data_IF_195669666634
#
_entry.id   IF_195669666634
#
_cell.length_a   1.000
_cell.length_b   1.000
_cell.length_c   1.000
_cell.angle_alpha   90.00
_cell.angle_beta   90.00
_cell.angle_gamma   90.00
#
_symmetry.space_group_name_H-M   'P 1'
#
loop_
_entity.id
_entity.type
_entity.pdbx_description
1 polymer ?
#
# COMPACT_ATOMS: atom_id res chain seq x y z
N UNK A 1 -6.04 -21.11 6.32
CA UNK A 1 -5.08 -21.38 4.97
C UNK A 1 -4.65 -22.71 4.25
N UNK A 2 -5.56 -22.85 3.10
CA UNK A 2 -5.56 -24.42 2.27
C UNK A 2 -3.76 -24.43 2.54
N UNK A 3 -3.32 -25.71 2.85
CA UNK A 3 -2.16 -26.32 2.95
C UNK A 3 -1.95 -27.11 2.18
N UNK A 4 -2.03 -26.96 0.72
CA UNK A 4 -2.01 -27.79 -0.78
C UNK A 4 -0.54 -28.58 -0.86
N UNK A 5 -0.51 -29.65 -1.03
CA UNK A 5 0.67 -30.00 -0.64
C UNK A 5 0.59 -30.91 -2.36
N UNK A 6 1.33 -30.17 -3.53
CA UNK A 6 1.50 -30.47 -4.85
C UNK A 6 2.35 -31.91 -4.73
N UNK A 7 1.38 -33.23 -5.67
CA UNK A 7 2.18 -34.43 -5.74
C UNK A 7 3.47 -34.24 -6.68
N UNK A 8 5.04 -34.59 -6.75
CA UNK A 8 6.48 -34.67 -7.43
C UNK A 8 6.63 -32.38 -7.70
N UNK A 9 5.63 -31.63 -7.24
CA UNK A 9 5.94 -30.16 -7.86
C UNK A 9 6.19 -29.72 -6.27
N UNK A 10 6.77 -28.35 -6.66
CA UNK A 10 7.15 -27.03 -5.12
C UNK A 10 5.27 -26.60 -4.79
N UNK A 11 5.32 -26.51 -4.20
CA UNK A 11 3.99 -25.46 -3.35
C UNK A 11 3.73 -24.24 -4.43
N UNK A 12 2.60 -24.32 -5.35
CA UNK A 12 2.23 -22.97 -6.08
C UNK A 12 1.11 -22.27 -5.04
N UNK A 13 1.40 -20.70 -5.19
CA UNK A 13 -0.15 -20.47 -4.63
C UNK A 13 -1.38 -20.73 -5.31
N UNK A 14 -2.56 -20.78 -4.95
CA UNK A 14 -3.30 -21.13 -5.82
C UNK A 14 -5.20 -20.54 -5.28
N UNK A 15 -5.22 -19.98 -6.69
CA UNK A 15 -6.60 -19.21 -6.43
C UNK A 15 -7.72 -20.05 -5.90
N UNK A 16 -8.05 -19.22 -4.78
CA UNK A 16 -9.45 -19.53 -3.72
C UNK A 16 -10.80 -19.19 -4.27
N UNK A 17 -10.81 -17.99 -5.77
CA UNK A 17 -11.73 -18.02 -6.39
C UNK A 17 -12.13 -18.19 -7.63
N UNK A 18 -13.44 -18.44 -8.33
CA UNK A 18 -13.64 -18.93 -9.75
C UNK A 18 -14.18 -17.19 -10.28
N UNK A 19 -13.40 -16.88 -11.25
CA UNK A 19 -14.29 -15.59 -12.21
C UNK A 19 -15.23 -15.77 -12.99
N UNK A 20 -15.82 -14.78 -12.69
CA UNK A 20 -17.42 -14.85 -12.81
C UNK A 20 -17.02 -13.59 -14.37
N UNK A 21 -16.26 -12.57 -13.89
CA UNK A 21 -16.80 -11.07 -14.56
C UNK A 21 -15.30 -11.21 -15.20
N UNK A 22 -14.67 -10.60 -16.30
CA UNK A 22 -13.56 -10.68 -16.83
C UNK A 22 -13.50 -9.38 -17.72
N UNK A 23 -12.12 -8.69 -17.52
CA UNK A 23 -11.79 -7.22 -17.88
C UNK A 23 -10.50 -7.25 -18.94
N UNK A 24 -10.78 -7.32 -20.41
CA UNK A 24 -9.92 -8.12 -21.56
C UNK A 24 -8.89 -6.88 -21.23
N UNK A 25 -7.88 -7.83 -21.54
CA UNK A 25 -5.95 -7.07 -21.71
C UNK A 25 -5.65 -7.59 -22.95
N UNK A 26 -3.98 -6.49 -23.14
CA UNK A 26 -3.54 -6.85 -24.48
C UNK A 26 -2.18 -6.50 -24.18
N UNK A 27 -1.09 -7.41 -24.25
CA UNK A 27 -0.15 -6.92 -24.62
C UNK A 27 0.47 -6.00 -25.82
N UNK A 28 0.95 -4.91 -25.31
CA UNK A 28 1.58 -4.33 -26.82
C UNK A 28 2.72 -4.69 -27.27
N UNK A 29 3.08 -4.95 -28.58
CA UNK A 29 4.76 -4.91 -29.14
C UNK A 29 5.32 -3.99 -28.48
N UNK A 30 6.62 -4.50 -28.62
CA UNK A 30 7.91 -3.76 -27.32
C UNK A 30 7.98 -2.52 -28.18
N UNK A 31 8.04 -1.97 -29.48
CA UNK A 31 7.86 -1.14 -30.06
C UNK A 31 7.25 -0.05 -29.55
N UNK A 32 5.53 -0.33 -29.41
CA UNK A 32 4.57 0.82 -29.12
C UNK A 32 4.95 0.32 -27.36
N UNK A 33 5.21 -0.05 -26.74
CA UNK A 33 5.68 0.15 -24.90
C UNK A 33 6.85 0.90 -25.47
N UNK A 34 7.43 0.83 -26.06
CA UNK A 34 8.50 2.46 -26.24
C UNK A 34 7.58 3.81 -26.00
N UNK A 35 6.98 3.55 -27.30
CA UNK A 35 6.41 4.90 -27.70
C UNK A 35 5.27 5.23 -26.20
N UNK A 36 4.52 4.18 -25.95
CA UNK A 36 3.88 4.75 -24.60
C UNK A 36 4.56 5.07 -23.77
N UNK A 37 5.65 4.98 -23.05
CA UNK A 37 6.55 5.26 -22.37
C UNK A 37 6.91 6.56 -22.13
N UNK A 38 7.78 6.70 -23.57
CA UNK A 38 7.63 8.24 -23.75
C UNK A 38 6.97 8.97 -24.62
N UNK A 39 5.38 8.72 -24.26
CA UNK A 39 4.34 9.47 -24.20
C UNK A 39 4.07 9.85 -22.78
N UNK A 40 4.15 8.87 -22.32
CA UNK A 40 3.92 9.17 -20.71
C UNK A 40 5.53 10.22 -20.18
N UNK A 41 6.16 10.16 -20.58
CA UNK A 41 7.52 11.32 -20.28
C UNK A 41 8.18 9.52 -19.27
N UNK A 42 8.07 8.81 -19.17
CA UNK A 42 8.97 7.89 -18.48
C UNK A 42 8.43 7.94 -17.04
N UNK A 43 7.32 8.22 -16.60
CA UNK A 43 6.51 8.15 -15.34
C UNK A 43 5.46 7.27 -15.70
N UNK A 44 5.25 6.41 -14.31
CA UNK A 44 4.06 5.27 -14.66
C UNK A 44 2.98 6.19 -13.98
N UNK A 45 2.28 6.86 -13.70
CA UNK A 45 1.49 7.86 -13.03
C UNK A 45 1.07 8.32 -14.44
N UNK A 46 1.88 8.62 -15.32
CA UNK A 46 0.81 9.31 -17.01
C UNK A 46 0.39 8.01 -17.67
N UNK A 47 0.73 6.85 -17.36
CA UNK A 47 0.76 5.73 -18.54
C UNK A 47 -1.10 5.94 -18.38
N UNK A 48 -1.57 5.44 -19.80
CA UNK A 48 -2.95 4.99 -20.16
C UNK A 48 -2.92 3.56 -19.89
N UNK A 49 -3.82 3.29 -19.08
CA UNK A 49 -4.45 2.12 -18.69
C UNK A 49 -4.75 0.61 -19.61
N UNK A 50 -4.96 1.32 -21.08
CA UNK A 50 -5.53 0.34 -22.05
C UNK A 50 -3.53 0.18 -22.03
N UNK A 51 -2.60 0.99 -22.44
CA UNK A 51 -1.26 0.26 -22.67
C UNK A 51 -0.55 -0.40 -21.86
N UNK A 52 -1.07 -1.13 -20.71
CA UNK A 52 -0.46 -1.69 -19.83
C UNK A 52 -1.30 -3.01 -20.04
N UNK A 53 -0.55 -4.16 -20.00
CA UNK A 53 -0.58 -5.94 -19.93
C UNK A 53 -1.15 -5.76 -18.24
N UNK A 54 -0.42 -5.71 -17.44
CA UNK A 54 -0.45 -5.66 -16.22
C UNK A 54 -0.24 -4.90 -15.36
N UNK A 55 -1.55 -3.70 -14.59
CA UNK A 55 -1.53 -2.81 -13.87
C UNK A 55 -1.10 -2.91 -12.44
N UNK A 56 0.25 -3.08 -12.11
CA UNK A 56 0.94 -3.71 -10.65
C UNK A 56 1.19 -1.65 -10.05
N UNK A 57 0.35 -0.63 -10.47
CA UNK A 57 0.74 0.66 -10.08
C UNK A 57 -0.07 0.68 -8.51
N UNK A 58 -0.81 0.20 -8.34
CA UNK A 58 -1.52 0.14 -6.94
C UNK A 58 -2.40 -1.06 -6.73
N UNK A 59 -2.89 -1.20 -5.36
CA UNK A 59 -4.01 -2.01 -5.13
C UNK A 59 -4.88 -1.57 -4.29
N UNK A 60 -5.15 -0.36 -4.75
CA UNK A 60 -6.27 0.84 -4.34
C UNK A 60 -7.29 0.89 -5.33
N UNK A 61 -8.51 -0.18 -5.01
CA UNK A 61 -9.62 0.39 -5.69
C UNK A 61 -9.81 -0.51 -6.91
N UNK A 62 -8.38 -1.06 -7.16
CA UNK A 62 -8.58 -2.67 -7.81
C UNK A 62 -8.60 -3.71 -7.69
N UNK A 63 -8.99 -3.98 -6.62
CA UNK A 63 -9.17 -5.38 -6.07
C UNK A 63 -10.30 -6.16 -6.85
N UNK A 64 -10.31 -7.23 -6.63
CA UNK A 64 -11.79 -8.22 -7.79
C UNK A 64 -12.62 -7.75 -6.40
N UNK A 65 -14.20 -7.92 -6.22
CA UNK A 65 -15.20 -8.20 -5.47
C UNK A 65 -15.51 -9.26 -5.65
N UNK A 66 -16.23 -9.59 -4.68
CA UNK A 66 -17.01 -11.15 -4.90
C UNK A 66 -18.25 -10.84 -5.24
N UNK A 67 -19.15 -11.68 -5.91
CA UNK A 67 -20.62 -11.58 -6.10
C UNK A 67 -21.89 -10.98 -4.83
N UNK A 68 -21.16 -11.95 -4.02
CA UNK A 68 -21.90 -11.15 -2.71
C UNK A 68 -21.80 -10.05 -2.21
N UNK A 69 -20.38 -8.93 -3.04
CA UNK A 69 -20.30 -7.81 -2.99
C UNK A 69 -21.47 -7.26 -4.06
N UNK A 70 -21.12 -7.48 -5.41
CA UNK A 70 -21.87 -6.90 -6.27
C UNK A 70 -22.99 -7.03 -6.28
N UNK A 71 -23.58 -8.12 -5.64
CA UNK A 71 -25.31 -8.21 -5.13
C UNK A 71 -26.05 -7.38 -4.17
N UNK A 72 -24.86 -7.12 -3.62
CA UNK A 72 -25.30 -6.18 -1.97
C UNK A 72 -25.11 -4.28 -2.99
N UNK A 73 -24.75 -4.15 -3.58
CA UNK A 73 -24.44 -3.06 -4.13
C UNK A 73 -26.17 -2.59 -5.10
N UNK A 74 -26.80 -3.86 -5.31
CA UNK A 74 -28.04 -3.80 -5.73
C UNK A 74 -29.19 -3.36 -4.72
N UNK A 75 -29.08 -3.21 -3.20
CA UNK A 75 -29.70 -3.23 -2.29
C UNK A 75 -29.66 -1.91 -2.06
N UNK A 76 -28.48 -1.18 -2.19
CA UNK A 76 -28.55 0.22 -1.39
C UNK A 76 -29.45 0.95 -1.55
N UNK A 77 -29.78 1.59 -0.27
CA UNK A 77 -30.99 2.53 -0.40
C UNK A 77 -30.54 3.90 -0.54
N UNK A 78 -31.04 4.71 -1.68
CA UNK A 78 -30.78 5.82 -1.70
C UNK A 78 -31.29 7.47 -0.80
N UNK A 79 -30.93 7.26 0.47
CA UNK A 79 -31.24 8.25 1.60
C UNK A 79 -30.22 9.05 1.69
N UNK A 80 -30.85 10.60 1.56
CA UNK A 80 -29.82 11.75 2.14
C UNK A 80 -29.26 11.66 3.21
N UNK A 81 -30.20 11.14 4.48
CA UNK A 81 -29.91 11.22 5.86
C UNK A 81 -30.49 9.65 6.24
N UNK A 82 -29.36 8.76 6.97
CA UNK A 82 -29.76 7.87 7.56
C UNK A 82 -30.51 6.76 7.29
N UNK A 83 -29.97 6.27 5.98
CA UNK A 83 -29.65 5.58 5.35
C UNK A 83 -30.36 3.82 5.66
N UNK A 84 -30.41 2.81 5.60
CA UNK A 84 -30.62 1.56 6.03
C UNK A 84 -29.37 1.10 5.93
N UNK A 85 -28.91 1.29 4.55
CA UNK A 85 -26.90 1.11 3.84
C UNK A 85 -26.42 1.27 5.14
N UNK A 86 -26.40 2.64 5.36
CA UNK A 86 -25.03 3.62 6.73
C UNK A 86 -25.68 2.40 7.82
N UNK A 87 -26.73 2.19 8.79
CA UNK A 87 -26.88 1.47 9.35
C UNK A 87 -26.36 0.27 9.73
N UNK A 88 -26.65 -0.37 8.65
CA UNK A 88 -26.33 -1.79 8.52
C UNK A 88 -24.53 -1.96 8.51
N UNK A 89 -23.86 -0.75 7.56
CA UNK A 89 -21.91 -0.58 7.51
C UNK A 89 -21.79 -0.25 9.26
N UNK A 90 -22.22 0.56 9.12
CA UNK A 90 -22.16 1.09 11.30
C UNK A 90 -22.43 -0.39 12.12
N UNK A 91 -23.24 -0.98 12.18
CA UNK A 91 -23.32 -1.96 12.75
C UNK A 91 -22.41 -3.18 12.74
N UNK A 92 -22.32 -4.04 11.30
CA UNK A 92 -21.04 -4.45 10.81
C UNK A 92 -19.52 -3.75 11.30
N UNK A 93 -19.34 -2.47 11.59
CA UNK A 93 -18.08 -2.01 11.51
C UNK A 93 -18.19 -2.15 13.22
N UNK A 94 -18.92 -2.02 13.87
CA UNK A 94 -19.40 -2.70 15.41
C UNK A 94 -18.86 -3.92 15.85
N UNK A 95 -19.80 -4.44 15.00
CA UNK A 95 -19.23 -6.40 14.90
C UNK A 95 -17.89 -6.55 15.21
N UNK A 96 -17.38 -5.86 14.32
CA UNK A 96 -15.71 -6.40 13.73
C UNK A 96 -14.63 -5.55 14.65
N UNK A 97 -14.99 -4.20 14.81
CA UNK A 97 -13.96 -3.14 15.39
C UNK A 97 -14.33 -2.80 17.20
N UNK A 98 -15.62 -3.38 17.29
CA UNK A 98 -15.65 -2.91 18.53
C UNK A 98 -15.99 -1.65 18.94
N UNK A 99 -16.25 -0.65 17.61
CA UNK A 99 -16.37 0.83 17.84
C UNK A 99 -17.75 1.30 17.50
N UNK A 100 -18.14 1.89 18.74
CA UNK A 100 -19.90 2.66 18.54
C UNK A 100 -19.87 3.27 17.26
N UNK A 101 -18.88 4.45 16.75
CA UNK A 101 -19.37 5.64 16.35
C UNK A 101 -18.33 5.43 14.88
N UNK A 102 -19.00 5.71 14.06
CA UNK A 102 -18.69 5.69 12.35
C UNK A 102 -18.91 6.77 11.58
N UNK A 103 -17.57 7.28 10.82
CA UNK A 103 -17.54 8.27 9.98
C UNK A 103 -17.41 7.92 8.71
N UNK A 104 -17.98 7.88 7.32
CA UNK A 104 -17.81 7.21 6.05
C UNK A 104 -16.90 8.59 5.40
N UNK A 105 -16.22 8.33 4.64
CA UNK A 105 -15.27 9.61 3.75
C UNK A 105 -15.34 8.70 2.66
N UNK A 106 -14.98 9.35 1.54
CA UNK A 106 -14.39 9.01 0.34
C UNK A 106 -13.47 7.87 0.17
N UNK A 107 -12.64 8.38 0.39
CA UNK A 107 -10.91 7.27 0.44
C UNK A 107 -10.23 7.51 1.43
N UNK A 108 -9.40 6.68 1.72
CA UNK A 108 -8.91 6.88 2.93
C UNK A 108 -7.67 8.16 3.55
N UNK A 109 -7.60 8.77 2.56
CA UNK A 109 -6.39 9.64 2.62
C UNK A 109 -7.51 11.05 3.08
N UNK A 110 -8.58 10.79 2.88
CA UNK A 110 -10.29 12.26 3.27
C UNK A 110 -9.95 11.84 4.82
N UNK A 111 -9.63 10.45 5.50
CA UNK A 111 -9.56 10.13 6.98
C UNK A 111 -8.21 10.85 7.61
N UNK A 112 -6.92 10.49 6.96
CA UNK A 112 -6.11 11.31 7.07
C UNK A 112 -6.00 13.76 7.25
N UNK A 113 -7.12 13.67 6.53
CA UNK A 113 -7.00 15.01 6.00
C UNK A 113 -7.91 15.64 7.76
N UNK A 114 -9.47 14.73 7.97
CA UNK A 114 -9.58 14.99 8.53
C UNK A 114 -9.45 14.90 10.06
N UNK A 115 -8.35 14.37 10.47
CA UNK A 115 -7.84 14.07 11.35
C UNK A 115 -6.50 15.57 12.14
N UNK A 116 -5.90 15.26 10.39
CA UNK A 116 -5.14 16.13 10.19
C UNK A 116 -5.64 17.94 10.98
N UNK A 117 -6.60 17.65 10.12
CA UNK A 117 -7.84 19.23 10.41
C UNK A 117 -8.28 19.17 11.93
N UNK A 118 -8.28 18.21 13.05
CA UNK A 118 -8.92 18.28 13.74
C UNK A 118 -7.90 18.50 15.06
N UNK A 119 -6.91 17.79 14.92
CA UNK A 119 -5.54 17.51 15.75
C UNK A 119 -4.47 18.46 15.61
N UNK A 120 -4.12 18.58 14.45
CA UNK A 120 -2.85 19.19 14.15
C UNK A 120 -3.05 20.41 14.31
N UNK A 121 -2.11 21.15 14.53
CA UNK A 121 -1.78 22.83 14.90
C UNK A 121 -0.64 23.08 14.43
N UNK A 122 -0.24 24.57 14.11
CA UNK A 122 1.16 24.86 13.71
C UNK A 122 2.11 24.19 15.22
N UNK A 123 2.82 23.93 14.64
CA UNK A 123 4.18 23.43 15.42
C UNK A 123 4.15 22.07 16.21
N UNK A 124 3.12 21.27 15.87
CA UNK A 124 2.92 20.56 15.96
C UNK A 124 3.34 18.94 15.84
N UNK A 125 3.49 17.54 16.66
CA UNK A 125 3.95 16.71 15.61
C UNK A 125 3.43 15.21 15.92
N UNK A 126 3.46 14.37 14.62
CA UNK A 126 3.25 13.35 14.85
C UNK A 126 3.72 12.04 14.62
N UNK A 127 4.24 11.52 15.61
CA UNK A 127 5.27 10.41 16.09
C UNK A 127 4.57 9.60 15.00
N UNK A 128 5.24 8.46 13.74
CA UNK A 128 4.54 7.45 13.34
C UNK A 128 5.92 6.24 13.70
N UNK A 129 5.62 5.19 12.75
CA UNK A 129 6.11 4.11 12.80
C UNK A 129 7.06 4.38 11.25
N UNK A 130 6.38 4.42 10.32
CA UNK A 130 7.01 5.07 9.11
C UNK A 130 6.51 5.94 8.23
N UNK A 131 6.74 6.80 7.35
CA UNK A 131 5.84 7.85 6.83
C UNK A 131 5.37 7.70 5.68
N UNK A 132 3.93 8.14 4.94
CA UNK A 132 3.28 7.98 4.32
C UNK A 132 3.24 9.41 3.14
N UNK A 133 3.15 9.79 2.50
CA UNK A 133 2.67 10.70 1.51
C UNK A 133 2.09 11.83 1.77
N UNK A 134 0.70 11.22 1.72
CA UNK A 134 -0.33 11.48 1.68
C UNK A 134 -0.70 12.17 3.26
N UNK A 135 -0.15 11.39 4.09
CA UNK A 135 -0.61 11.58 5.75
C UNK A 135 0.70 13.16 5.64
N UNK A 136 1.88 12.55 5.33
CA UNK A 136 3.01 14.16 5.65
C UNK A 136 2.26 15.27 5.16
N UNK A 137 2.04 15.09 3.86
CA UNK A 137 1.67 16.46 3.02
C UNK A 137 0.27 16.72 3.95
N UNK A 138 -0.53 16.35 4.39
CA UNK A 138 -1.89 16.90 5.69
C UNK A 138 -1.20 17.60 6.48
N UNK A 139 -0.07 16.41 7.36
CA UNK A 139 -0.04 17.31 8.70
C UNK A 139 1.48 18.69 8.42
N UNK A 140 2.15 18.12 7.21
CA UNK A 140 2.50 20.11 6.77
C UNK A 140 1.41 21.18 6.33
N UNK A 141 0.25 20.55 5.43
CA UNK A 141 -0.22 21.53 5.26
C UNK A 141 -1.15 22.26 6.27
N UNK A 142 -1.39 21.65 7.67
CA UNK A 142 -1.55 22.09 9.02
C UNK A 142 -0.98 22.64 9.81
N UNK A 143 0.43 23.09 9.56
CA UNK A 143 1.78 23.34 9.77
C UNK A 143 2.06 22.64 10.93
N UNK A 144 2.01 21.21 11.13
CA UNK A 144 2.49 20.81 11.78
C UNK A 144 3.90 19.27 11.14
N UNK A 145 4.23 18.75 11.66
CA UNK A 145 5.75 17.83 11.61
C UNK A 145 5.47 16.38 11.82
N UNK A 146 6.46 15.61 11.88
CA UNK A 146 5.97 13.89 11.88
C UNK A 146 7.69 13.49 12.54
N UNK A 147 7.69 12.45 13.41
CA UNK A 147 8.97 11.94 13.55
C UNK A 147 8.66 10.23 13.29
N UNK A 148 10.05 9.60 12.78
CA UNK A 148 9.75 8.27 11.97
C UNK A 148 10.42 7.75 13.65
N UNK A 149 9.53 6.62 14.04
CA UNK A 149 10.09 6.24 14.90
C UNK A 149 10.23 4.51 14.46
N UNK A 150 10.97 4.21 13.67
CA UNK A 150 11.29 2.88 12.75
C UNK A 150 12.42 2.19 13.72
N UNK A 151 12.30 1.03 13.96
CA UNK A 151 13.11 -0.11 14.80
C UNK A 151 14.81 0.32 13.11
N UNK A 152 15.69 0.04 13.49
CA UNK A 152 16.76 0.11 12.85
C UNK A 152 16.68 -0.83 11.11
N UNK A 153 15.98 -2.20 12.05
CA UNK A 153 15.89 -3.07 10.71
C UNK A 153 15.45 -2.69 9.70
N UNK A 154 13.86 -2.03 9.92
CA UNK A 154 13.69 -1.64 9.14
C UNK A 154 13.61 -0.44 7.67
N UNK A 155 15.00 -0.31 7.81
CA UNK A 155 15.78 0.20 6.88
C UNK A 155 16.15 -0.65 5.95
N UNK A 156 16.88 -1.55 6.72
CA UNK A 156 17.78 -2.29 5.81
C UNK A 156 17.21 -3.44 4.69
N UNK A 157 16.76 -2.95 3.40
CA UNK A 157 16.08 -4.15 2.88
C UNK A 157 16.22 -5.46 2.89
N UNK A 158 17.37 -6.40 3.07
CA UNK A 158 17.91 -7.29 3.11
C UNK A 158 17.58 -8.40 4.22
N UNK A 159 17.34 -7.42 5.58
CA UNK A 159 16.94 -7.85 7.20
C UNK A 159 16.08 -8.85 6.97
N UNK A 160 16.09 -9.71 7.47
CA UNK A 160 15.43 -11.52 7.35
C UNK A 160 14.11 -10.79 8.83
N UNK A 161 13.98 -9.82 9.45
CA UNK A 161 13.26 -9.38 10.59
C UNK A 161 12.08 -9.78 10.05
N UNK A 162 11.27 -10.67 10.86
CA UNK A 162 9.81 -11.12 10.39
C UNK A 162 8.84 -9.67 10.28
N UNK A 163 8.96 -8.68 11.31
CA UNK A 163 8.37 -7.48 11.60
C UNK A 163 9.24 -6.05 11.66
N UNK A 164 9.73 -5.88 10.45
CA UNK A 164 10.58 -4.90 10.11
C UNK A 164 9.95 -3.28 10.14
N UNK A 165 8.48 -3.15 10.06
CA UNK A 165 7.62 -2.27 10.93
C UNK A 165 7.28 -1.97 12.12
N UNK A 166 8.10 -2.61 12.78
CA UNK A 166 8.08 -2.46 14.39
C UNK A 166 8.66 -1.06 15.04
N UNK A 167 8.25 -0.42 16.09
CA UNK A 167 8.46 0.99 15.94
C UNK A 167 9.39 0.60 17.55
N UNK A 168 10.93 1.54 17.14
CA UNK A 168 10.99 1.48 18.31
C UNK A 168 10.74 2.35 19.30
N UNK A 169 10.24 1.41 20.31
CA UNK A 169 9.54 1.88 21.37
C UNK A 169 10.30 2.61 22.55
N UNK A 170 11.41 2.86 22.56
CA UNK A 170 12.47 3.22 23.25
C UNK A 170 12.49 4.70 22.73
N UNK A 171 12.53 4.88 21.47
CA UNK A 171 12.69 6.23 20.81
C UNK A 171 10.88 7.20 20.65
N UNK A 172 10.17 6.30 20.93
CA UNK A 172 8.95 6.82 20.58
C UNK A 172 8.57 7.28 21.85
N UNK A 173 8.78 6.69 23.33
CA UNK A 173 8.70 6.69 24.58
C UNK A 173 10.09 8.00 24.96
N UNK A 174 10.71 8.46 24.30
CA UNK A 174 11.43 9.45 24.50
C UNK A 174 10.45 10.82 24.08
N UNK A 175 10.39 10.04 23.25
CA UNK A 175 9.49 11.76 21.92
C UNK A 175 8.38 12.03 22.88
N UNK A 176 7.25 11.24 23.38
CA UNK A 176 6.24 11.46 24.39
C UNK A 176 6.21 11.99 25.34
N UNK A 177 7.72 12.09 26.28
CA UNK A 177 7.83 12.65 27.27
C UNK A 177 8.28 13.92 26.29
N UNK A 178 9.71 14.23 25.32
CA UNK A 178 10.65 15.51 25.53
C UNK A 178 9.52 16.39 24.80
N UNK A 179 8.31 16.09 23.96
CA UNK A 179 7.37 16.83 23.21
C UNK A 179 6.02 16.70 23.44
N UNK A 180 5.77 16.32 24.75
CA UNK A 180 4.60 15.98 25.19
C UNK A 180 3.39 16.95 24.54
N UNK A 181 3.50 17.81 24.80
CA UNK A 181 2.34 19.41 24.80
C UNK A 181 2.47 19.60 23.11
N UNK A 182 3.52 19.08 22.36
CA UNK A 182 3.57 19.45 20.89
C UNK A 182 2.75 17.84 20.03
N UNK A 183 2.58 16.82 20.94
CA UNK A 183 2.10 15.54 20.25
C UNK A 183 0.52 15.30 19.78
N UNK A 184 0.59 15.83 18.41
CA UNK A 184 -1.01 15.70 18.23
C UNK A 184 -1.98 14.54 18.54
N UNK A 185 -1.05 13.18 17.91
CA UNK A 185 -1.25 11.81 17.98
C UNK A 185 -0.15 10.90 17.56
N UNK A 186 -0.25 9.55 18.00
CA UNK A 186 0.75 8.80 17.66
C UNK A 186 -0.09 8.16 16.50
N UNK A 187 0.66 7.98 14.93
CA UNK A 187 0.21 7.65 13.74
C UNK A 187 0.44 5.90 13.59
N UNK A 188 -0.09 4.80 13.94
CA UNK A 188 0.13 3.26 14.02
C UNK A 188 0.05 2.98 12.36
N UNK A 189 0.88 2.53 11.60
CA UNK A 189 0.74 1.82 10.15
C UNK A 189 0.33 0.56 10.59
N UNK A 190 -0.55 -0.27 10.15
CA UNK A 190 -0.84 -1.84 9.99
C UNK A 190 -0.08 -1.77 8.45
N UNK A 191 1.25 -1.99 8.45
CA UNK A 191 1.42 -2.46 7.18
C UNK A 191 2.61 -1.17 6.23
N UNK A 192 3.50 -1.50 6.42
CA UNK A 192 4.28 0.19 6.04
C UNK A 192 4.53 -0.26 4.35
N UNK A 193 4.18 0.36 3.74
CA UNK A 193 3.79 1.07 2.28
C UNK A 193 5.35 1.04 1.39
N UNK A 194 6.13 1.71 2.05
CA UNK A 194 7.61 2.33 1.37
C UNK A 194 8.28 1.38 1.65
N UNK A 195 8.40 0.73 2.59
CA UNK A 195 9.69 0.41 2.98
C UNK A 195 9.55 -1.71 2.73
N UNK A 196 8.99 -1.45 1.94
CA UNK A 196 8.69 -3.06 1.03
C UNK A 196 7.16 -3.69 1.82
N UNK A 197 6.25 -2.88 2.03
CA UNK A 197 5.28 -3.56 2.77
C UNK A 197 5.40 -4.30 3.74
N UNK A 198 6.19 -4.29 4.49
CA UNK A 198 6.49 -4.63 5.70
C UNK A 198 5.69 -4.61 6.46
N UNK A 199 4.83 -5.85 7.51
CA UNK A 199 4.28 -6.21 8.57
C UNK A 199 4.90 -5.42 10.26
N UNK A 200 4.18 -4.97 11.09
CA UNK A 200 4.23 -4.77 12.41
C UNK A 200 3.91 -5.75 13.18
N UNK A 201 4.25 -6.40 13.94
CA UNK A 201 3.82 -6.75 15.10
C UNK A 201 2.82 -6.34 15.87
N UNK A 202 1.53 -7.53 16.48
CA UNK A 202 0.57 -7.35 17.15
C UNK A 202 1.13 -7.13 18.76
N UNK A 203 2.22 -7.38 19.15
CA UNK A 203 2.79 -6.89 20.80
C UNK A 203 3.07 -5.60 20.26
N UNK A 204 4.09 -5.41 19.25
CA UNK A 204 4.66 -3.65 19.36
C UNK A 204 3.48 -2.77 18.56
N UNK A 205 2.43 -3.08 18.57
CA UNK A 205 1.44 -2.24 18.09
C UNK A 205 0.38 -1.79 19.34
N UNK A 206 0.68 -2.79 20.45
CA UNK A 206 0.13 -3.00 21.71
C UNK A 206 0.89 -2.08 22.96
N UNK A 207 2.41 -1.80 22.27
CA UNK A 207 2.90 -1.99 23.52
C UNK A 207 2.71 -0.05 22.69
N UNK A 208 3.00 -0.16 21.48
CA UNK A 208 2.99 1.46 21.23
C UNK A 208 1.47 2.58 22.02
N UNK A 209 0.85 1.59 21.58
CA UNK A 209 -0.90 1.88 22.57
C UNK A 209 -1.11 1.96 23.36
N UNK A 210 0.02 1.07 24.42
CA UNK A 210 0.24 1.57 25.76
C UNK A 210 0.59 2.62 26.44
N UNK A 211 2.06 2.87 25.65
CA UNK A 211 2.70 4.38 25.80
C UNK A 211 1.68 5.37 25.42
N UNK A 212 1.12 5.26 24.38
CA UNK A 212 0.20 6.58 24.15
C UNK A 212 -0.99 6.63 25.51
N UNK A 213 -1.31 5.91 25.69
CA UNK A 213 -2.32 5.73 27.16
C UNK A 213 -1.50 6.16 28.25
N UNK A 214 -0.27 5.26 28.56
CA UNK A 214 0.48 6.14 30.02
C UNK A 214 0.78 7.84 29.63
N UNK A 215 0.95 7.78 28.58
CA UNK A 215 1.14 9.38 28.92
C UNK A 215 -0.23 10.71 27.97
N UNK A 216 -1.16 10.30 28.35
CA UNK A 216 -2.52 10.96 27.81
C UNK A 216 -2.24 10.94 26.40
N UNK A 217 -2.06 10.71 25.04
CA UNK A 217 -1.50 11.17 24.05
C UNK A 217 -2.48 9.93 22.88
N UNK A 218 -3.14 10.38 22.36
CA UNK A 218 -3.76 9.64 21.35
C UNK A 218 -3.36 8.43 20.10
N UNK A 219 -3.53 7.39 20.54
CA UNK A 219 -3.17 6.43 19.32
C UNK A 219 -4.34 6.61 17.99
N UNK A 220 -3.57 6.37 17.03
CA UNK A 220 -4.72 6.55 15.74
C UNK A 220 -4.07 5.53 14.70
N UNK A 221 -4.42 4.28 14.58
CA UNK A 221 -4.25 3.14 13.27
C UNK A 221 -4.97 3.36 12.18
N UNK A 222 -3.71 3.31 11.29
CA UNK A 222 -3.73 3.31 9.96
C UNK A 222 -4.26 1.69 9.59
N UNK A 223 -5.56 1.40 9.54
CA UNK A 223 -5.76 0.02 9.19
C UNK A 223 -5.92 -0.31 7.41
N UNK A 224 -5.47 0.88 6.85
CA UNK A 224 -6.01 0.22 5.37
C UNK A 224 -5.20 -1.05 4.81
N UNK A 225 -4.23 -1.49 5.30
CA UNK A 225 -3.24 -2.63 4.69
C UNK A 225 -3.45 -3.75 5.93
N UNK A 226 -4.40 -3.23 6.93
CA UNK A 226 -4.72 -4.64 8.25
C UNK A 226 -4.58 -5.87 7.63
N UNK A 227 -5.90 -6.23 6.71
CA UNK A 227 -5.46 -7.79 6.74
C UNK A 227 -4.49 -8.84 5.80
N UNK A 228 -3.44 -7.53 5.37
CA UNK A 228 -2.06 -8.19 4.95
C UNK A 228 -1.34 -8.50 6.39
N UNK A 229 -1.12 -7.12 7.20
CA UNK A 229 -0.42 -7.23 8.38
C UNK A 229 -1.18 -8.65 9.57
N UNK A 230 -2.69 -8.98 9.20
CA UNK A 230 -3.24 -9.59 10.34
C UNK A 230 -2.83 -11.05 9.49
N UNK A 231 -2.56 -11.52 8.61
CA UNK A 231 -2.05 -12.71 7.74
C UNK A 231 -0.61 -13.00 8.27
N UNK A 232 0.20 -11.80 8.35
CA UNK A 232 1.75 -12.28 9.20
C UNK A 232 1.93 -12.10 10.30
N UNK A 233 0.66 -11.52 11.33
CA UNK A 233 0.77 -11.69 12.70
C UNK A 233 0.04 -12.88 12.56
N UNK A 234 -0.59 -13.81 12.19
CA UNK A 234 -1.36 -14.93 12.23
C UNK A 234 -0.07 -15.98 12.00
N UNK A 235 0.94 -16.03 10.76
CA UNK A 235 1.93 -16.88 10.86
C UNK A 235 3.23 -16.42 11.16
N UNK A 236 3.79 -15.52 11.87
CA UNK A 236 4.84 -14.98 12.15
C UNK A 236 4.84 -14.93 13.78
N UNK A 237 3.89 -14.53 14.26
CA UNK A 237 3.36 -14.20 15.89
C UNK A 237 3.33 -15.72 16.45
N UNK A 238 3.79 -16.48 17.09
CA UNK A 238 3.30 -18.06 17.77
C UNK A 238 2.14 -17.61 19.08
N UNK A 239 2.29 -16.91 19.40
CA UNK A 239 1.32 -16.29 20.61
C UNK A 239 -0.10 -16.17 19.81
N UNK A 240 -0.85 -16.09 18.67
CA UNK A 240 -1.41 -15.60 17.71
C UNK A 240 -2.47 -16.52 16.58
N UNK A 241 -1.01 -17.64 16.32
CA UNK A 241 -1.23 -18.36 15.21
C UNK A 241 -2.58 -19.47 15.45
N UNK A 242 -2.86 -19.40 16.83
CA UNK A 242 -4.39 -20.43 17.25
C UNK A 242 -5.81 -19.53 17.27
N UNK A 243 -5.61 -17.89 16.90
CA UNK A 243 -6.41 -17.45 17.23
C UNK A 243 -7.25 -17.28 16.15
N UNK A 244 -8.98 -16.82 15.39
CA UNK A 244 -8.92 -16.38 14.75
C UNK A 244 -8.59 -15.05 14.28
N UNK A 245 -8.69 -14.60 13.27
CA UNK A 245 -8.65 -13.03 12.36
C UNK A 245 -9.44 -11.76 13.05
N UNK A 246 -10.58 -12.30 13.59
CA UNK A 246 -11.56 -11.57 14.33
C UNK A 246 -11.21 -11.32 15.97
N UNK A 247 -10.55 -12.00 16.40
CA UNK A 247 -10.19 -12.43 18.07
C UNK A 247 -8.54 -11.21 17.67
N UNK A 248 -8.11 -11.42 16.82
CA UNK A 248 -6.77 -10.56 16.31
C UNK A 248 -7.14 -8.89 16.25
N UNK A 249 -7.98 -8.73 16.10
CA UNK A 249 -8.83 -7.53 14.94
C UNK A 249 -9.44 -7.26 16.65
N UNK A 250 -10.45 -7.61 17.39
CA UNK A 250 -11.01 -7.19 18.40
C UNK A 250 -9.59 -6.91 19.63
N UNK A 251 -8.68 -7.73 20.06
CA UNK A 251 -7.36 -6.60 20.85
C UNK A 251 -7.01 -5.47 20.00
N UNK A 252 -6.51 -5.67 18.70
CA UNK A 252 -5.54 -4.50 18.36
C UNK A 252 -6.77 -3.03 18.55
N UNK A 253 -7.88 -3.52 18.26
CA UNK A 253 -9.19 -2.52 18.34
C UNK A 253 -9.24 -1.42 19.53
N UNK A 254 -9.41 -2.91 20.21
CA UNK A 254 -9.80 -1.96 22.17
C UNK A 254 -8.73 -1.05 22.31
N UNK A 255 -7.15 -1.61 21.90
CA UNK A 255 -6.12 -0.44 22.40
C UNK A 255 -6.16 0.38 21.48
N UNK A 256 -6.73 0.65 20.47
CA UNK A 256 -6.56 2.10 19.98
C UNK A 256 -7.59 3.15 20.25
N UNK A 257 -7.47 4.75 20.21
CA UNK A 257 -8.24 5.46 19.96
C UNK A 257 -8.78 5.39 19.15
N UNK A 258 -8.77 5.61 17.74
CA UNK A 258 -9.40 5.81 16.79
C UNK A 258 -8.46 4.79 15.71
N UNK A 259 -9.23 4.52 14.70
CA UNK A 259 -9.06 3.35 13.83
C UNK A 259 -9.54 4.55 12.79
N UNK A 260 -8.94 4.38 11.50
CA UNK A 260 -9.04 4.66 10.18
C UNK A 260 -8.77 3.57 9.25
N UNK A 261 -9.43 3.87 7.80
CA UNK A 261 -9.11 3.00 7.08
C UNK A 261 -9.34 3.35 5.41
N UNK A 262 -8.77 2.78 4.73
CA UNK A 262 -9.54 3.07 2.93
C UNK A 262 -9.73 2.05 2.54
N UNK A 263 -11.02 2.25 2.62
CA UNK A 263 -11.79 0.28 1.92
C UNK A 263 -11.99 0.32 0.22
N UNK A 264 -10.34 1.34 0.01
CA UNK A 264 -10.01 1.00 -1.36
C UNK A 264 -8.91 -0.40 -1.29
N UNK A 265 -8.73 -1.07 0.16
CA UNK A 265 -7.88 -1.92 0.29
C UNK A 265 -8.33 -2.77 1.19
N UNK A 266 -8.73 -2.51 2.65
CA UNK A 266 -9.70 -3.15 3.83
C UNK A 266 -11.06 -2.92 3.21
N UNK A 267 -11.65 -4.12 3.06
CA UNK A 267 -12.93 -4.74 2.60
C UNK A 267 -13.34 -4.64 1.07
N UNK A 268 -12.01 -4.19 0.44
CA UNK A 268 -11.96 -4.78 -1.25
C UNK A 268 -13.28 -3.55 -2.04
N UNK A 269 -13.52 -2.77 -1.86
CA UNK A 269 -14.72 -1.52 -2.34
C UNK A 269 -14.22 -0.68 -2.62
N UNK A 270 -14.70 0.87 -2.40
CA UNK A 270 -14.31 1.93 -2.81
C UNK A 270 -14.59 3.09 -1.85
N UNK A 271 -14.13 3.77 -0.86
CA UNK A 271 -14.30 4.50 0.55
C UNK A 271 -13.03 4.62 1.39
N UNK A 272 -13.64 5.24 2.60
CA UNK A 272 -12.84 5.45 4.00
C UNK A 272 -13.67 5.41 4.82
N UNK A 273 -13.09 4.84 6.14
CA UNK A 273 -14.29 5.40 7.38
C UNK A 273 -12.83 5.52 8.60
N UNK A 274 -13.31 6.41 9.46
CA UNK A 274 -13.09 7.16 10.48
C UNK A 274 -13.93 6.13 11.70
N UNK A 275 -13.10 5.74 12.86
CA UNK A 275 -14.29 4.09 13.74
C UNK A 275 -13.18 4.83 15.65
N UNK A 276 -14.33 5.46 15.99
CA UNK A 276 -13.72 5.37 17.25
C UNK A 276 -15.49 4.83 18.37
N UNK A 277 -15.02 4.77 19.59
CA UNK A 277 -15.59 5.14 20.82
C UNK A 277 -16.33 6.62 22.05
N UNK A 278 -15.16 7.54 21.64
CA UNK A 278 -15.09 8.57 21.97
C UNK A 278 -16.68 9.32 21.51
N UNK A 279 -17.78 9.86 22.14
CA UNK A 279 -18.53 10.49 21.61
C UNK A 279 -18.07 11.74 21.11
N UNK A 280 -17.64 12.72 22.06
CA UNK A 280 -17.16 14.14 22.27
C UNK A 280 -15.83 14.40 20.49
N UNK A 281 -15.07 13.32 20.64
CA UNK A 281 -14.26 13.16 19.41
C UNK A 281 -15.14 13.39 18.19
N UNK A 282 -15.90 12.23 18.06
CA UNK A 282 -16.72 11.79 16.85
C UNK A 282 -17.55 13.08 16.66
N UNK A 283 -18.39 14.09 17.68
CA UNK A 283 -19.01 15.02 17.00
C UNK A 283 -18.23 16.28 16.71
N UNK A 284 -16.71 16.15 17.29
CA UNK A 284 -15.79 17.23 16.64
C UNK A 284 -15.18 16.78 15.23
N UNK A 285 -15.12 15.65 14.90
CA UNK A 285 -14.30 15.33 13.58
C UNK A 285 -15.54 15.01 13.15
N UNK A 286 -16.69 14.92 13.15
CA UNK A 286 -18.23 14.72 11.91
C UNK A 286 -18.16 16.39 11.87
N UNK A 287 -18.00 17.34 12.50
CA UNK A 287 -17.61 18.60 11.63
C UNK A 287 -17.05 18.82 10.32
N UNK A 288 -15.73 18.40 10.13
CA UNK A 288 -14.93 18.60 8.96
C UNK A 288 -15.79 17.72 7.81
N UNK A 289 -16.01 16.45 8.06
CA UNK A 289 -16.43 15.37 8.10
C UNK A 289 -17.66 16.03 6.69
N UNK A 290 -18.72 17.04 7.57
CA UNK A 290 -19.92 17.63 7.03
C UNK A 290 -19.56 18.44 6.18
N UNK A 291 -17.99 19.29 6.67
CA UNK A 291 -17.95 20.85 6.05
C UNK A 291 -17.01 20.11 4.52
N UNK A 292 -16.25 18.69 4.18
CA UNK A 292 -15.54 18.56 3.41
C UNK A 292 -15.44 17.73 2.35
N UNK A 293 -16.18 16.46 3.04
CA UNK A 293 -16.70 15.44 2.69
C UNK A 293 -18.32 15.10 1.95
N UNK A 294 -19.44 15.32 2.80
CA UNK A 294 -20.31 15.55 2.97
C UNK A 294 -21.28 14.98 3.93
N UNK A 295 -22.52 14.76 4.12
CA UNK A 295 -23.56 14.33 4.79
C UNK A 295 -22.86 13.19 5.85
N UNK A 296 -22.79 13.38 7.57
CA UNK A 296 -22.38 12.55 8.09
C UNK A 296 -22.65 10.77 7.40
N UNK A 297 -23.89 10.77 7.06
CA UNK A 297 -23.96 9.36 6.98
C UNK A 297 -23.80 9.27 5.86
N UNK A 298 -23.41 9.59 4.76
CA UNK A 298 -22.94 8.71 3.50
C UNK A 298 -21.42 9.50 3.19
N UNK A 299 -20.91 10.44 3.78
CA UNK A 299 -19.30 10.94 3.70
C UNK A 299 -18.86 11.23 2.31
N UNK A 300 -19.78 11.20 1.46
CA UNK A 300 -18.72 11.37 -0.06
C UNK A 300 -18.86 9.85 -1.23
N UNK A 301 -19.59 9.21 0.12
CA UNK A 301 -19.49 7.99 -0.34
C UNK A 301 -21.03 7.14 -1.29
N UNK A 302 -21.27 6.81 -2.32
CA UNK A 302 -22.20 6.08 -2.60
C UNK A 302 -22.94 4.79 -1.46
N UNK A 303 -23.68 4.71 -1.63
CA UNK A 303 -24.79 3.97 -0.56
C UNK A 303 -23.98 2.63 -1.34
N UNK A 304 -23.99 2.63 -2.59
CA UNK A 304 -23.64 1.12 -3.40
C UNK A 304 -22.43 0.81 -2.58
N UNK A 305 -22.02 1.43 -2.51
CA UNK A 305 -20.13 1.10 -2.10
C UNK A 305 -20.33 0.90 -0.79
N UNK A 306 -20.98 1.23 0.19
CA UNK A 306 -21.23 0.83 1.59
C UNK A 306 -21.79 -0.49 1.69
N UNK A 307 -22.43 -0.62 0.68
CA UNK A 307 -23.01 -2.25 1.04
C UNK A 307 -22.24 -3.13 0.47
N UNK A 308 -21.46 -2.58 -0.97
CA UNK A 308 -20.09 -3.57 -1.19
C UNK A 308 -18.74 -3.65 0.21
N UNK A 309 -18.65 -2.92 1.05
CA UNK A 309 -17.44 -2.68 1.94
C UNK A 309 -17.72 -2.96 3.16
N UNK A 310 -19.29 -3.28 3.36
CA UNK A 310 -20.06 -4.22 4.75
C UNK A 310 -19.85 -5.99 4.14
N UNK A 311 -20.32 -5.51 2.70
CA UNK A 311 -19.85 -7.64 2.37
C UNK A 311 -18.30 -7.75 3.34
N UNK A 312 -17.60 -6.88 2.29
CA UNK A 312 -16.00 -7.04 1.60
C UNK A 312 -14.95 -7.33 3.28
N UNK A 313 -15.94 -6.31 4.69
CA UNK A 313 -15.36 -6.42 6.02
C UNK A 313 -15.05 -7.77 6.03
N UNK A 314 -16.49 -8.86 5.61
CA UNK A 314 -16.28 -9.92 5.96
C UNK A 314 -15.59 -11.01 5.56
N UNK A 315 -15.15 -10.86 3.91
CA UNK A 315 -13.84 -11.37 3.42
C UNK A 315 -12.55 -10.90 4.00
N UNK A 316 -12.44 -9.63 4.52
CA UNK A 316 -10.89 -9.21 5.31
C UNK A 316 -10.72 -10.18 6.81
N UNK A 317 -12.44 -10.38 7.17
CA UNK A 317 -11.78 -11.30 8.58
C UNK A 317 -11.61 -12.94 8.25
N UNK A 318 -11.57 -13.36 6.80
CA UNK A 318 -11.49 -14.53 6.09
C UNK A 318 -9.88 -14.92 5.92
N UNK A 319 -9.34 -15.77 7.05
CA UNK A 319 -7.91 -16.06 6.83
C UNK A 319 -7.57 -16.94 5.11
N UNK A 320 -8.67 -17.94 4.73
CA UNK A 320 -8.68 -18.06 3.18
C UNK A 320 -8.35 -17.29 2.45
N UNK A 321 -9.00 -15.91 2.90
CA UNK A 321 -9.47 -14.75 1.34
C UNK A 321 -7.70 -14.11 1.74
N UNK A 322 -7.70 -13.55 3.44
CA UNK A 322 -6.17 -12.55 3.46
C UNK A 322 -4.77 -13.02 2.67
N UNK A 323 -4.66 -14.51 2.73
CA UNK A 323 -3.76 -15.28 2.92
C UNK A 323 -3.34 -15.20 1.35
N UNK A 324 -3.96 -14.92 0.19
CA UNK A 324 -3.94 -14.96 -1.12
C UNK A 324 -3.08 -14.27 -1.75
N UNK A 325 -3.41 -12.75 -0.98
CA UNK A 325 -2.58 -11.42 -1.45
C UNK A 325 -1.05 -11.71 -1.06
N UNK A 326 -0.57 -12.08 0.15
CA UNK A 326 0.97 -12.16 0.69
C UNK A 326 1.61 -13.46 -0.08
N UNK A 327 0.70 -14.73 -0.24
CA UNK A 327 1.29 -16.05 -0.89
C UNK A 327 1.83 -15.53 -2.38
N UNK A 328 0.81 -14.90 -2.80
CA UNK A 328 1.11 -14.40 -4.55
C UNK A 328 2.48 -13.58 -3.91
N UNK A 329 2.37 -12.74 -3.63
CA UNK A 329 4.15 -11.62 -3.08
C UNK A 329 4.93 -12.62 -3.01
N UNK A 330 4.08 -13.56 -1.77
CA UNK A 330 5.74 -14.27 -1.28
C UNK A 330 6.46 -14.84 -2.44
N UNK A 331 5.74 -16.12 -3.26
CA UNK A 331 5.93 -16.63 -4.08
C UNK A 331 6.81 -15.82 -5.65
N UNK A 332 6.27 -14.06 -5.89
CA UNK A 332 6.78 -13.22 -6.76
C UNK A 332 8.17 -13.12 -6.40
N UNK A 333 8.37 -12.69 -4.91
CA UNK A 333 9.66 -12.40 -4.48
C UNK A 333 11.07 -13.47 -4.56
N UNK A 334 10.21 -15.09 -4.27
CA UNK A 334 11.43 -16.11 -3.74
C UNK A 334 12.06 -16.43 -5.42
N UNK A 335 10.47 -16.87 -5.87
CA UNK A 335 11.15 -16.21 -7.81
C UNK A 335 12.31 -15.55 -8.13
N UNK A 336 12.13 -14.35 -7.53
CA UNK A 336 13.36 -13.45 -8.27
C UNK A 336 14.54 -13.62 -7.59
N UNK A 337 14.36 -13.62 -6.11
CA UNK A 337 15.47 -14.00 -5.41
C UNK A 337 16.19 -15.02 -5.85
N UNK A 338 15.24 -16.35 -5.57
CA UNK A 338 16.50 -17.43 -6.51
C UNK A 338 17.26 -17.53 -7.31
N UNK A 339 16.70 -16.68 -8.78
CA UNK A 339 17.67 -15.75 -9.74
C UNK A 339 18.74 -15.18 -9.48
N UNK A 340 18.94 -14.49 -8.17
CA UNK A 340 20.10 -13.38 -7.67
C UNK A 340 19.23 -12.60 -7.71
N UNK A 341 18.16 -12.02 -8.27
CA UNK A 341 17.55 -10.43 -8.19
C UNK A 341 17.15 -9.92 -6.89
N UNK A 342 17.97 -8.86 -6.56
CA UNK A 342 17.30 -7.73 -5.46
C UNK A 342 15.97 -7.73 -5.47
N UNK A 343 15.77 -7.77 -4.01
CA UNK A 343 14.12 -7.93 -3.47
C UNK A 343 14.18 -7.16 -2.18
N UNK A 344 13.32 -6.38 -1.91
CA UNK A 344 13.14 -6.59 -0.15
C UNK A 344 12.91 -7.44 0.50
N UNK A 345 13.52 -8.19 1.52
CA UNK A 345 12.91 -9.59 2.03
C UNK A 345 12.91 -9.07 3.71
N UNK A 346 12.31 -9.82 4.38
CA UNK A 346 11.27 -11.12 4.13
C UNK A 346 10.15 -10.32 2.90
N UNK A 347 9.53 -10.93 1.96
CA UNK A 347 8.31 -10.77 1.16
C UNK A 347 7.11 -10.15 2.30
N UNK A 348 6.56 -8.97 2.19
CA UNK A 348 5.72 -8.22 2.91
C UNK A 348 4.47 -8.44 1.86
N UNK A 349 3.21 -7.51 2.26
CA UNK A 349 2.14 -7.16 1.96
C UNK A 349 1.93 -6.17 0.53
N UNK A 350 0.98 -6.11 -0.13
CA UNK A 350 0.87 -5.12 -1.09
C UNK A 350 1.54 -5.35 -2.24
N UNK A 351 2.66 -5.68 -2.62
CA UNK A 351 3.58 -5.82 -3.50
C UNK A 351 5.00 -6.75 -3.45
N UNK A 352 5.42 -7.21 -4.45
CA UNK A 352 7.35 -7.30 -4.44
C UNK A 352 7.74 -5.97 -4.62
N UNK A 353 8.86 -5.99 -3.95
CA UNK A 353 9.67 -4.39 -4.60
C UNK A 353 10.98 -4.69 -4.40
N UNK A 354 11.51 -4.73 -5.81
CA UNK A 354 12.55 -4.40 -6.74
C UNK A 354 13.64 -2.95 -6.07
N UNK A 355 14.55 -3.90 -5.45
CA UNK A 355 16.21 -2.37 -5.22
C UNK A 355 16.76 -2.34 -6.22
N UNK A 356 15.95 -1.12 -6.89
CA UNK A 356 16.42 -0.65 -7.70
C UNK A 356 18.13 -0.14 -7.99
N UNK A 357 18.41 0.34 -6.60
CA UNK A 357 20.31 0.44 -6.32
C UNK A 357 20.84 -0.54 -6.76
N UNK A 358 20.44 -1.59 -6.63
CA UNK A 358 21.60 -3.12 -6.41
C UNK A 358 20.93 -3.57 -7.99
N UNK A 359 19.58 -3.37 -8.29
CA UNK A 359 19.26 -4.07 -10.03
C UNK A 359 20.67 -3.55 -10.89
N UNK A 360 20.41 -2.16 -10.74
CA UNK A 360 20.96 -1.04 -11.85
C UNK A 360 22.12 -0.07 -11.00
N UNK A 361 23.09 -0.94 -10.82
CA UNK A 361 24.27 -0.44 -9.86
C UNK A 361 24.94 1.14 -10.65
N UNK A 362 24.61 0.88 -11.53
CA UNK A 362 25.56 1.80 -12.68
C UNK A 362 24.62 2.67 -13.12
N UNK A 363 23.37 3.27 -12.58
CA UNK A 363 22.71 4.83 -12.90
C UNK A 363 22.27 5.09 -11.21
N UNK A 364 23.59 6.35 -11.62
CA UNK A 364 23.76 7.23 -10.29
C UNK A 364 22.15 7.89 -9.89
N UNK A 365 22.17 8.11 -8.55
CA UNK A 365 20.82 8.35 -8.04
C UNK A 365 20.10 9.69 -8.92
N UNK A 366 20.94 10.67 -8.89
CA UNK A 366 20.54 11.87 -9.82
C UNK A 366 20.22 12.03 -11.19
N UNK A 367 20.19 10.41 -11.73
CA UNK A 367 19.51 9.87 -12.80
C UNK A 367 17.79 9.22 -12.25
N UNK A 368 17.76 9.08 -11.39
CA UNK A 368 16.14 8.33 -10.72
C UNK A 368 16.02 6.96 -10.96
N UNK A 369 17.16 5.79 -10.44
CA UNK A 369 17.52 4.30 -11.07
C UNK A 369 16.28 3.45 -10.86
N UNK A 370 15.05 4.21 -9.96
CA UNK A 370 14.04 3.04 -9.60
C UNK A 370 12.82 3.47 -10.52
N UNK A 371 13.00 5.16 -11.20
CA UNK A 371 12.26 5.28 -12.50
C UNK A 371 12.31 4.70 -13.86
N UNK A 372 13.74 4.51 -14.11
CA UNK A 372 14.06 4.23 -14.76
C UNK A 372 14.16 2.59 -14.76
N UNK A 373 14.18 1.78 -13.98
CA UNK A 373 13.90 0.29 -14.01
C UNK A 373 12.54 0.08 -14.24
N UNK A 374 11.51 1.38 -13.50
CA UNK A 374 10.24 0.72 -13.66
C UNK A 374 10.23 1.09 -15.47
N UNK A 375 10.40 2.36 -15.75
CA UNK A 375 9.94 1.87 -16.95
C UNK A 375 11.20 1.06 -17.76
N UNK A 376 11.92 0.18 -17.88
CA UNK A 376 12.66 -0.66 -18.00
C UNK A 376 12.18 -2.02 -18.17
N UNK A 377 11.33 -2.08 -16.76
CA UNK A 377 9.96 -3.49 -17.06
C UNK A 377 8.70 -3.55 -17.57
N UNK A 378 8.37 -2.04 -17.54
CA UNK A 378 6.86 -1.82 -18.54
C UNK A 378 8.02 -2.16 -20.19
N UNK A 379 9.04 -1.52 -20.47
CA UNK A 379 9.81 -2.03 -22.00
C UNK A 379 9.46 -3.60 -22.03
N UNK A 380 10.18 -4.61 -20.77
CA UNK A 380 9.92 -5.80 -21.40
C UNK A 380 9.10 -6.29 -21.36
N UNK A 381 7.97 -6.06 -20.14
CA UNK A 381 7.16 -7.09 -19.65
C UNK A 381 5.62 -6.62 -20.03
N UNK A 382 5.15 -5.54 -20.42
CA UNK A 382 3.68 -4.18 -20.33
C UNK A 382 3.60 -4.57 -18.56
N UNK A 383 4.27 -4.76 -18.07
CA UNK A 383 4.09 -4.57 -16.58
C UNK A 383 4.31 -2.85 -16.15
N UNK A 384 3.48 -2.25 -15.30
CA UNK A 384 3.20 -0.78 -14.57
C UNK A 384 3.27 -0.84 -13.51
N UNK A 385 4.60 -0.78 -13.12
CA UNK A 385 4.74 -0.92 -11.64
C UNK A 385 4.69 0.51 -10.76
N UNK A 386 5.11 1.03 -9.89
CA UNK A 386 5.24 2.47 -9.37
C UNK A 386 6.69 2.50 -8.73
N UNK A 387 7.21 3.80 -9.09
CA UNK A 387 8.46 4.36 -8.60
C UNK A 387 8.12 4.52 -7.46
N UNK A 388 8.86 4.13 -6.15
CA UNK A 388 9.33 4.47 -5.11
C UNK A 388 10.68 4.84 -4.40
N UNK A 389 10.75 5.74 -4.71
CA UNK A 389 12.13 6.62 -5.18
C UNK A 389 12.35 8.14 -4.98
N UNK A 390 13.40 8.86 -5.68
CA UNK A 390 13.31 10.05 -5.79
C UNK A 390 12.41 10.95 -6.45
N UNK A 391 11.55 10.02 -7.21
CA UNK A 391 10.33 11.20 -8.12
C UNK A 391 9.34 11.22 -7.58
N UNK A 392 9.11 9.64 -6.53
CA UNK A 392 7.90 9.84 -5.76
C UNK A 392 7.30 11.01 -4.58
N UNK A 393 8.94 10.62 -3.91
CA UNK A 393 9.43 11.12 -2.55
C UNK A 393 10.51 11.96 -2.62
N UNK A 394 10.39 13.42 -3.06
CA UNK A 394 12.08 14.58 -3.45
C UNK A 394 12.10 14.20 -1.70
N UNK A 395 13.68 13.75 -1.54
CA UNK A 395 14.36 13.82 -0.43
C UNK A 395 14.94 14.99 -0.22
N UNK A 396 14.53 16.44 -0.15
CA UNK A 396 15.64 17.39 0.30
C UNK A 396 15.75 17.80 1.41
N UNK A 397 15.71 16.85 2.03
CA UNK A 397 16.71 16.91 3.77
C UNK A 397 17.26 16.18 4.11
N UNK A 398 18.43 16.85 4.52
CA UNK A 398 20.27 15.66 5.01
C UNK A 398 19.07 14.73 5.66
N UNK A 399 18.46 15.22 6.77
CA UNK A 399 18.23 14.76 7.94
C UNK A 399 17.52 13.30 7.61
N UNK A 400 16.30 13.13 6.19
CA UNK A 400 15.85 11.99 5.56
C UNK A 400 16.52 11.51 4.99
N UNK A 401 17.51 11.91 4.22
CA UNK A 401 18.93 11.50 3.54
C UNK A 401 18.38 9.86 3.25
N UNK A 402 19.25 9.28 4.79
CA UNK A 402 19.67 8.20 5.05
C UNK A 402 17.71 6.96 4.44
N UNK A 403 17.12 7.86 3.98
CA UNK A 403 15.92 6.83 3.99
C UNK A 403 15.42 6.78 2.28
N UNK A 404 15.88 8.18 1.98
CA UNK A 404 16.09 8.65 0.29
C UNK A 404 16.94 7.37 -0.53
N UNK A 405 17.69 6.25 0.20
CA UNK A 405 18.25 5.04 0.05
C UNK A 405 17.41 3.99 -0.26
N UNK A 406 16.31 4.02 -0.06
CA UNK A 406 14.92 3.02 -0.76
C UNK A 406 14.23 3.86 -2.16
N UNK A 407 15.25 3.60 -3.07
CA UNK A 407 15.21 3.74 -4.62
C UNK A 407 14.42 2.70 -4.75
N UNK A 408 13.38 2.27 -4.89
CA UNK A 408 12.52 0.79 -4.82
C UNK A 408 11.16 0.91 -6.38
N UNK A 409 11.53 -0.52 -6.70
CA UNK A 409 10.48 -0.44 -7.85
C UNK A 409 8.90 -1.15 -7.08
N UNK A 410 8.12 -1.09 -7.26
CA UNK A 410 6.91 -1.32 -6.62
C UNK A 410 6.08 -2.37 -7.79
N UNK A 411 5.97 -3.59 -7.32
CA UNK A 411 4.85 -3.67 -8.31
C UNK A 411 3.72 -4.74 -7.32
N UNK A 412 2.66 -3.66 -7.27
CA UNK A 412 1.83 -4.35 -6.51
C UNK A 412 0.85 -5.15 -7.23
N UNK A 413 0.70 -6.17 -6.29
CA UNK A 413 -0.54 -7.41 -6.64
C UNK A 413 -2.04 -7.33 -6.34
N UNK A 414 -2.87 -6.72 -7.10
CA UNK A 414 -4.31 -6.34 -6.47
C UNK A 414 -4.77 -7.90 -6.24
N UNK A 415 -5.48 -7.95 -5.26
CA UNK A 415 -6.34 -9.09 -4.69
C UNK A 415 -7.02 -9.67 -5.58
N UNK A 416 -7.12 -11.14 -5.90
CA UNK A 416 -7.88 -11.72 -6.90
C UNK A 416 -7.78 -11.26 -8.27
N UNK A 417 -7.04 -10.82 -8.54
CA UNK A 417 -7.03 -9.95 -9.99
C UNK A 417 -5.99 -10.81 -11.05
N UNK A 418 -4.81 -11.16 -10.53
CA UNK A 418 -3.87 -11.93 -11.64
C UNK A 418 -4.00 -13.33 -10.76
N UNK A 419 -3.55 -14.21 -11.61
CA UNK A 419 -3.10 -15.09 -12.04
C UNK A 419 -1.91 -15.87 -12.10
N UNK A 420 -1.35 -17.06 -11.18
CA UNK A 420 -0.25 -17.60 -11.43
C UNK A 420 0.35 -17.57 -12.67
N UNK A 421 -0.21 -18.08 -13.92
CA UNK A 421 0.49 -17.77 -15.19
C UNK A 421 1.15 -16.19 -15.69
N UNK A 422 0.43 -15.25 -15.19
CA UNK A 422 0.35 -13.72 -15.43
C UNK A 422 1.70 -13.50 -14.21
N UNK A 423 1.78 -13.79 -13.22
CA UNK A 423 3.08 -13.90 -12.67
C UNK A 423 4.50 -14.19 -12.78
N UNK A 424 4.21 -15.78 -13.19
CA UNK A 424 5.25 -16.39 -13.94
C UNK A 424 5.79 -16.03 -15.36
N UNK A 425 4.98 -14.99 -15.85
CA UNK A 425 4.94 -14.75 -17.25
C UNK A 425 5.74 -12.94 -16.95
N UNK A 426 5.54 -12.21 -16.14
CA UNK A 426 6.23 -10.88 -15.15
C UNK A 426 7.89 -11.75 -14.69
N UNK A 427 7.62 -12.55 -14.08
CA UNK A 427 9.31 -13.30 -13.27
C UNK A 427 9.99 -13.53 -14.68
N UNK A 428 9.91 -14.00 -15.99
CA UNK A 428 10.19 -14.65 -16.89
C UNK A 428 10.97 -13.49 -17.48
N UNK A 429 10.28 -12.19 -17.55
CA UNK A 429 11.20 -10.84 -18.27
C UNK A 429 11.35 -10.37 -17.39
N UNK A 430 11.49 -10.13 -15.99
CA UNK A 430 12.19 -9.53 -15.11
C UNK A 430 13.53 -10.18 -14.98
N UNK A 431 13.42 -11.45 -15.01
CA UNK A 431 15.05 -11.92 -15.06
C UNK A 431 15.66 -12.10 -16.53
N UNK A 432 14.94 -12.04 -17.70
CA UNK A 432 15.79 -11.72 -19.18
C UNK A 432 16.04 -10.03 -18.84
N UNK A 433 15.31 -9.02 -17.66
CA UNK A 433 15.43 -7.88 -17.75
C UNK A 433 17.04 -7.54 -16.79
N UNK A 434 17.10 -8.29 -15.88
CA UNK A 434 18.59 -8.71 -15.36
C UNK A 434 19.42 -8.97 -15.91
N UNK A 435 19.62 -10.17 -16.99
CA UNK A 435 20.38 -10.42 -17.77
C UNK A 435 20.85 -9.22 -18.38
N UNK A 436 19.88 -8.45 -18.76
CA UNK A 436 20.06 -7.63 -19.67
C UNK A 436 20.46 -5.95 -19.01
N UNK A 437 19.84 -5.80 -17.96
CA UNK A 437 20.43 -4.39 -17.09
C UNK A 437 21.42 -3.22 -17.72
N UNK A 438 22.46 -3.51 -17.95
CA UNK A 438 23.84 -2.89 -18.68
C UNK A 438 23.21 -2.01 -19.53
N UNK A 439 21.62 -2.49 -20.14
CA UNK A 439 21.21 -1.41 -21.44
C UNK A 439 20.38 -0.63 -20.68
N UNK A 440 20.13 -0.68 -19.42
CA UNK A 440 19.55 0.48 -19.25
C UNK A 440 19.97 1.47 -18.80
N UNK A 441 19.40 2.87 -19.14
CA UNK A 441 20.22 3.79 -18.47
C UNK A 441 19.69 5.17 -17.98
N UNK A 442 20.00 5.91 -17.34
CA UNK A 442 19.50 6.73 -16.67
C UNK A 442 17.54 7.33 -17.00
N UNK A 443 17.29 8.39 -16.12
CA UNK A 443 16.34 9.32 -16.50
C UNK A 443 16.63 11.01 -15.81
N UNK A 444 16.36 12.02 -16.68
CA UNK A 444 16.00 13.20 -16.25
C UNK A 444 14.74 13.77 -16.57
N UNK A 445 14.31 14.68 -15.19
CA UNK A 445 13.25 15.87 -15.86
C UNK A 445 13.37 16.57 -16.81
N UNK A 446 11.65 16.81 -17.47
CA UNK A 446 11.97 17.64 -19.20
C UNK A 446 12.03 19.17 -18.45
N UNK A 447 11.70 19.29 -17.44
CA UNK A 447 12.20 21.16 -17.01
C UNK A 447 12.96 20.55 -15.96
N UNK A 448 13.64 22.05 -15.39
CA UNK A 448 14.28 22.58 -14.39
C UNK A 448 13.10 22.95 -13.23
N UNK A 449 13.97 22.53 -12.02
CA UNK A 449 13.55 23.03 -10.81
C UNK A 449 12.65 22.26 -9.56
N UNK A 450 11.78 22.93 -9.07
CA UNK A 450 11.23 21.91 -8.24
C UNK A 450 10.38 20.82 -8.94
N UNK A 451 10.18 19.93 -8.59
CA UNK A 451 9.23 18.71 -9.51
C UNK A 451 8.27 18.42 -8.40
N UNK A 452 7.11 17.57 -9.09
CA UNK A 452 6.13 17.08 -8.65
C UNK A 452 5.94 15.50 -9.15
N UNK A 453 5.99 14.45 -8.29
CA UNK A 453 5.50 13.36 -8.85
C UNK A 453 5.18 12.73 -9.86
N UNK A 454 4.21 13.64 -10.80
CA UNK A 454 3.73 13.23 -11.41
C UNK A 454 4.64 13.81 -13.15
N UNK A 455 5.64 15.03 -12.57
CA UNK A 455 6.18 15.66 -13.88
C UNK A 455 7.04 14.66 -14.72
N UNK A 456 6.55 14.92 -16.36
CA UNK A 456 7.43 14.39 -17.36
C UNK A 456 8.97 14.30 -17.07
N UNK A 457 9.82 12.73 -17.20
CA UNK A 457 10.93 12.56 -17.42
C UNK A 457 11.46 12.54 -19.20
N UNK A 458 12.84 12.93 -19.16
CA UNK A 458 13.16 11.95 -20.65
C UNK A 458 14.08 10.95 -20.37
N UNK A 459 14.58 10.23 -20.99
CA UNK A 459 15.78 9.21 -20.88
C UNK A 459 17.12 9.70 -21.44
N UNK A 460 18.06 9.57 -20.90
CA UNK A 460 19.16 9.70 -20.90
C UNK A 460 19.77 9.10 -22.28
N UNK A 461 19.93 9.34 -23.22
CA UNK A 461 20.25 8.36 -24.46
C UNK A 461 19.49 7.43 -24.88
N UNK A 462 19.55 6.86 -25.68
CA UNK A 462 18.99 5.99 -26.65
C UNK A 462 18.98 4.74 -26.20
N UNK A 463 18.72 4.07 -24.59
CA UNK A 463 18.62 2.46 -24.00
C UNK A 463 17.31 2.33 -23.94
N UNK A 464 15.85 2.60 -24.89
CA UNK A 464 14.66 2.52 -24.69
C UNK A 464 14.97 1.96 -25.82
N UNK A 465 15.37 2.42 -26.93
CA UNK A 465 15.41 1.69 -28.35
C UNK A 465 16.31 0.03 -28.43
N UNK A 466 17.45 0.51 -27.90
CA UNK A 466 18.42 -0.88 -27.43
C UNK A 466 17.54 -1.67 -26.85
N UNK A 467 17.31 -1.46 -25.84
CA UNK A 467 16.62 -3.03 -24.84
C UNK A 467 15.29 -3.45 -25.77
N UNK A 468 14.47 -2.15 -26.89
CA UNK A 468 13.41 -3.07 -27.53
C UNK A 468 13.99 -3.59 -29.15
N UNK A 469 15.91 -3.07 -29.25
CA UNK A 469 16.12 -4.04 -29.83
C UNK A 469 16.34 -5.50 -29.60
N UNK A 470 17.23 -5.24 -28.61
CA UNK A 470 17.96 -6.49 -27.61
C UNK A 470 16.67 -7.16 -27.71
N UNK A 471 15.45 -7.38 -27.14
CA UNK A 471 14.06 -7.45 -27.04
C UNK A 471 13.77 -8.37 -28.06
N UNK A 472 14.14 -7.81 -29.05
CA UNK A 472 13.39 -8.74 -30.75
C UNK A 472 14.42 -9.19 -31.11
N UNK A 473 15.94 -9.31 -30.28
CA UNK A 473 16.73 -10.25 -31.08
C UNK A 473 16.61 -11.58 -30.24
N UNK A 474 16.19 -11.42 -29.02
CA UNK A 474 16.36 -12.46 -27.85
C UNK A 474 14.74 -13.63 -28.33
N UNK A 475 13.56 -12.84 -28.70
CA UNK A 475 12.23 -13.31 -28.26
C UNK A 475 11.50 -13.25 -29.93
N UNK A 476 12.36 -12.79 -30.53
CA UNK A 476 11.76 -12.51 -32.18
C UNK A 476 10.08 -11.68 -32.27
N UNK A 477 9.06 -12.49 -32.88
CA UNK A 477 7.85 -11.80 -33.41
C UNK A 477 7.20 -11.85 -31.61
N UNK A 478 7.57 -12.43 -30.59
CA UNK A 478 6.92 -12.39 -29.38
C UNK A 478 6.52 -10.92 -29.12
N UNK A 479 5.33 -11.22 -28.15
CA UNK A 479 5.01 -9.59 -27.94
C UNK A 479 5.44 -9.16 -26.37
#
# INVERSE_FOLDING_TARGET
MSKISYYKREALPLEMHKVCIVQKTSILPVEERVKAIRRAGFNSYRMQADDCYLDMLTDSGVNAMTNEQLGAMMIGDDAYAGSVTYRRLSEKIKEIFNKDYFLPVHQGRACEHMLALAYVKPGSIVPMNFQFGTSIGKIKYCGGDYVICLQEEGFDKQSENPFKDDFDLEKLERILISEHDRIAFVRIEAGTNLIGGQPIALDNMLAAAELCRKHGIRSVLDASLLQDNLYFIKTREEAYKDMSIRQIVRILSDAMDIIYFSARKLGFGRGGAIILNDEEQFEYIKTFVSSFEGFPTFGGMSVKEMEAIRVGLDDTMDEDIISQGPEFIRYLCEQLEDAGIPVVTPAGGLGCHLDAMKFVPHIPRNQYPAGALQAAVYIASGARGMERGAIDEPWDDPEVEPYGAMELVRLAVPRRVYTISQMNYLIDRICWLYDNRELIGGLKFETEGPHQFYDALNSIGDWPEKLAAKFREDFGESL
#
